data_IF_576103845336
#
_entry.id   IF_576103845336
#
_cell.length_a   1.000
_cell.length_b   1.000
_cell.length_c   1.000
_cell.angle_alpha   90.00
_cell.angle_beta   90.00
_cell.angle_gamma   90.00
#
_symmetry.space_group_name_H-M   'P 1'
#
loop_
_entity.id
_entity.type
_entity.pdbx_description
1 polymer ?
#
# COMPACT_ATOMS: atom_id res chain seq x y z
N UNK A 1 6.93 -7.36 16.24
CA UNK A 1 5.90 -6.80 15.28
C UNK A 1 6.76 -5.57 14.81
N UNK A 2 7.72 -4.30 15.65
CA UNK A 2 8.72 -3.07 15.01
C UNK A 2 8.69 -3.80 13.29
N UNK A 3 9.48 -4.22 13.43
CA UNK A 3 10.27 -5.40 12.09
C UNK A 3 9.47 -5.54 10.42
N UNK A 4 8.01 -5.98 11.37
CA UNK A 4 6.98 -6.03 10.05
C UNK A 4 6.83 -4.57 9.59
N UNK A 5 6.28 -3.87 11.23
CA UNK A 5 5.49 -2.51 10.40
C UNK A 5 6.45 -2.12 9.90
N UNK A 6 7.66 -1.56 9.72
CA UNK A 6 9.01 -1.19 9.10
C UNK A 6 8.90 -1.52 7.58
N UNK A 7 8.88 -2.87 7.96
CA UNK A 7 8.68 -3.56 6.53
C UNK A 7 7.61 -3.73 5.34
N UNK A 8 6.50 -3.45 6.11
CA UNK A 8 5.39 -3.28 5.12
C UNK A 8 5.35 -1.95 5.24
N UNK A 9 6.02 -0.89 5.44
CA UNK A 9 6.25 0.82 5.63
C UNK A 9 6.97 0.71 4.04
N UNK A 10 7.54 -0.09 3.76
CA UNK A 10 8.65 0.21 1.88
C UNK A 10 7.59 -0.37 0.82
N UNK A 11 8.32 0.75 -0.19
CA UNK A 11 7.37 0.67 -1.13
C UNK A 11 7.76 -0.08 -2.70
N UNK A 12 9.33 -0.90 -1.60
CA UNK A 12 9.07 -1.98 -2.44
C UNK A 12 9.04 -3.47 -2.27
N UNK A 13 8.09 -3.64 -1.51
CA UNK A 13 7.59 -4.47 -0.85
C UNK A 13 6.67 -5.50 -1.69
N UNK A 14 7.10 -6.56 -2.16
CA UNK A 14 6.44 -7.74 -2.97
C UNK A 14 5.31 -8.52 -2.14
N UNK A 15 4.07 -8.71 -3.02
CA UNK A 15 2.44 -9.42 -2.27
C UNK A 15 3.48 -10.88 -1.35
N UNK A 16 4.11 -11.42 -2.25
CA UNK A 16 4.48 -12.52 -1.25
C UNK A 16 5.77 -12.76 -0.57
N UNK A 17 6.37 -11.42 -0.34
CA UNK A 17 7.40 -11.45 1.06
C UNK A 17 6.38 -10.86 1.80
N UNK A 18 5.44 -9.90 2.05
CA UNK A 18 4.68 -9.21 2.58
C UNK A 18 4.27 -10.43 3.75
N UNK A 19 3.22 -11.76 2.57
CA UNK A 19 2.40 -12.95 2.93
C UNK A 19 3.59 -13.64 4.15
N UNK A 20 4.71 -13.80 3.78
CA UNK A 20 5.61 -14.39 4.46
C UNK A 20 6.50 -14.03 6.01
N UNK A 21 6.18 -12.56 5.66
CA UNK A 21 6.91 -11.63 7.24
C UNK A 21 5.35 -11.66 8.05
N UNK A 22 4.26 -11.50 7.60
CA UNK A 22 3.20 -11.55 7.95
C UNK A 22 3.19 -13.28 8.77
N UNK A 23 3.14 -14.35 8.09
CA UNK A 23 3.35 -15.33 8.89
C UNK A 23 4.04 -15.59 9.87
N UNK A 24 5.35 -15.24 9.37
CA UNK A 24 6.34 -15.38 10.15
C UNK A 24 6.11 -14.63 12.13
N UNK A 25 5.52 -13.37 11.81
CA UNK A 25 4.81 -12.56 12.95
C UNK A 25 3.60 -13.57 13.52
N UNK A 26 3.40 -13.64 12.94
CA UNK A 26 1.73 -14.94 13.55
C UNK A 26 2.38 -15.94 14.48
N UNK A 27 2.90 -16.93 13.44
CA UNK A 27 3.87 -18.06 14.29
C UNK A 27 4.76 -17.17 15.64
N UNK A 28 5.27 -16.66 15.77
CA UNK A 28 5.82 -15.99 16.96
C UNK A 28 4.84 -15.51 18.12
N UNK A 29 3.35 -14.96 17.68
CA UNK A 29 2.63 -14.34 18.40
C UNK A 29 1.83 -15.51 18.84
N UNK A 30 1.66 -16.96 17.88
CA UNK A 30 1.40 -17.80 18.64
C UNK A 30 2.05 -19.01 19.61
N UNK A 31 3.54 -18.78 19.53
CA UNK A 31 4.17 -18.97 20.24
C UNK A 31 4.14 -18.51 21.66
N UNK A 32 3.40 -16.98 21.99
CA UNK A 32 3.89 -16.47 23.16
C UNK A 32 2.75 -17.14 24.11
N UNK A 33 1.77 -18.15 23.15
CA UNK A 33 0.57 -18.74 24.26
C UNK A 33 1.51 -19.52 25.07
N UNK A 34 2.19 -20.60 24.84
CA UNK A 34 3.11 -20.82 25.68
C UNK A 34 4.64 -20.52 26.42
N UNK A 35 5.03 -19.53 25.55
CA UNK A 35 6.15 -19.37 26.10
C UNK A 35 6.17 -17.54 26.47
N UNK A 36 5.92 -16.82 27.09
CA UNK A 36 5.91 -15.52 27.95
C UNK A 36 7.03 -14.59 26.99
N UNK A 37 6.98 -13.50 26.41
CA UNK A 37 8.24 -13.07 26.39
C UNK A 37 9.16 -11.79 27.13
N UNK A 38 9.93 -11.32 26.61
CA UNK A 38 10.81 -10.99 27.61
C UNK A 38 10.15 -9.86 28.29
N UNK A 39 9.16 -8.86 27.87
CA UNK A 39 8.42 -7.85 29.35
C UNK A 39 7.31 -8.56 29.43
N UNK A 40 6.96 -9.66 29.49
CA UNK A 40 5.81 -10.13 30.04
C UNK A 40 6.66 -11.29 31.27
N UNK A 41 7.72 -11.70 31.36
CA UNK A 41 8.17 -12.08 31.94
C UNK A 41 8.55 -11.66 32.84
N UNK A 42 9.02 -10.19 32.37
CA UNK A 42 9.89 -8.96 33.73
C UNK A 42 8.47 -8.29 34.23
N UNK A 43 7.35 -7.88 33.47
CA UNK A 43 5.94 -8.28 34.47
C UNK A 43 5.74 -9.43 35.44
N UNK A 44 6.00 -10.51 35.31
CA UNK A 44 6.02 -12.03 36.04
C UNK A 44 6.40 -11.85 37.27
N UNK A 45 7.55 -11.39 36.78
CA UNK A 45 8.53 -11.40 38.04
C UNK A 45 8.37 -10.43 38.81
N UNK A 46 7.73 -9.06 38.43
CA UNK A 46 7.40 -7.94 39.28
C UNK A 46 6.78 -7.91 40.18
N UNK A 47 5.55 -8.83 39.86
CA UNK A 47 4.48 -9.48 40.45
C UNK A 47 4.86 -9.89 41.47
N UNK A 48 6.09 -10.46 41.31
CA UNK A 48 6.78 -11.68 42.44
C UNK A 48 6.95 -10.79 43.30
N UNK A 49 7.97 -9.91 42.70
CA UNK A 49 9.07 -9.09 43.75
C UNK A 49 7.80 -7.72 44.21
N UNK A 50 6.84 -7.60 44.03
CA UNK A 50 5.83 -6.75 44.59
C UNK A 50 6.15 -5.01 44.13
N UNK A 51 6.91 -5.02 43.25
CA UNK A 51 7.49 -3.95 42.62
C UNK A 51 7.78 -3.88 41.27
N UNK A 52 7.61 -2.57 40.49
CA UNK A 52 7.91 -2.95 39.50
C UNK A 52 8.77 -1.33 38.68
N UNK A 53 9.92 -1.42 38.78
CA UNK A 53 10.42 -0.34 37.97
C UNK A 53 10.59 0.67 38.98
N UNK A 54 10.69 0.46 40.70
CA UNK A 54 10.74 1.66 41.84
C UNK A 54 8.98 1.81 42.28
N UNK A 55 7.93 1.09 41.71
CA UNK A 55 7.03 1.66 42.40
C UNK A 55 6.35 0.03 42.58
N UNK A 56 5.75 0.39 44.17
CA UNK A 56 5.14 -0.48 45.01
C UNK A 56 3.93 -0.81 44.06
N UNK A 57 3.87 -2.39 44.06
CA UNK A 57 2.16 -3.03 43.39
C UNK A 57 1.69 -2.68 44.83
N UNK A 58 0.46 -2.29 44.41
CA UNK A 58 -0.78 -2.26 45.97
C UNK A 58 -1.50 -3.36 45.82
N UNK A 59 -1.60 -4.58 45.98
CA UNK A 59 -2.10 -6.06 46.08
C UNK A 59 -3.71 -5.67 46.22
N UNK A 60 -4.12 -4.50 46.92
CA UNK A 60 -5.57 -4.06 47.37
C UNK A 60 -6.58 -3.19 45.74
N UNK A 61 -5.32 -2.38 45.30
CA UNK A 61 -5.40 -2.04 43.62
C UNK A 61 -5.89 -3.03 43.14
N UNK A 62 -5.98 -4.48 43.28
CA UNK A 62 -6.12 -5.51 42.29
C UNK A 62 -7.18 -6.12 42.39
N UNK A 63 -7.99 -5.70 43.76
CA UNK A 63 -9.58 -6.25 43.83
C UNK A 63 -10.20 -5.70 42.93
N UNK A 64 -11.08 -6.97 42.10
CA UNK A 64 -12.02 -6.25 41.29
C UNK A 64 -11.55 -6.38 39.91
N UNK A 65 -10.12 -6.15 39.29
CA UNK A 65 -9.66 -6.21 38.28
C UNK A 65 -9.73 -7.31 37.70
N UNK A 66 -10.66 -7.86 36.18
CA UNK A 66 -10.57 -8.70 35.68
C UNK A 66 -8.73 -9.55 35.08
N UNK A 67 -8.44 -9.89 35.49
CA UNK A 67 -7.10 -10.29 35.03
C UNK A 67 -7.33 -11.07 33.23
N UNK A 68 -6.21 -10.51 32.39
CA UNK A 68 -6.26 -10.91 31.23
C UNK A 68 -6.08 -12.27 31.01
N UNK A 69 -6.78 -13.21 30.45
CA UNK A 69 -6.46 -14.57 30.17
C UNK A 69 -5.89 -14.30 28.39
N UNK A 70 -4.05 -14.47 29.20
CA UNK A 70 -3.13 -14.39 28.29
C UNK A 70 -3.17 -15.77 26.85
N UNK A 71 -3.74 -17.00 26.87
CA UNK A 71 -3.96 -17.94 25.83
C UNK A 71 -5.00 -17.19 25.00
N UNK A 72 -6.08 -16.88 25.37
CA UNK A 72 -7.27 -16.47 24.79
C UNK A 72 -6.76 -14.94 23.66
N UNK A 73 -6.41 -14.08 24.66
CA UNK A 73 -5.83 -13.31 24.02
C UNK A 73 -4.69 -13.10 22.73
N UNK A 74 -3.97 -14.03 22.72
CA UNK A 74 -2.75 -14.37 21.73
C UNK A 74 -3.65 -15.11 20.67
N UNK A 75 -4.76 -15.90 21.22
CA UNK A 75 -5.38 -16.44 20.25
C UNK A 75 -5.95 -15.65 18.97
N UNK A 76 -7.04 -14.58 19.75
CA UNK A 76 -7.80 -13.58 19.37
C UNK A 76 -6.68 -12.85 18.43
N UNK A 77 -5.74 -12.46 18.77
CA UNK A 77 -4.20 -11.64 17.83
C UNK A 77 -4.04 -12.59 16.44
N UNK A 78 -3.94 -13.67 16.77
CA UNK A 78 -3.76 -14.61 15.75
C UNK A 78 -4.77 -14.44 14.84
N UNK A 79 -6.25 -14.81 15.08
CA UNK A 79 -7.19 -15.08 14.28
C UNK A 79 -7.30 -13.82 13.95
N UNK A 80 -7.20 -12.52 14.29
CA UNK A 80 -7.84 -11.58 14.09
C UNK A 80 -6.00 -10.45 12.79
N UNK A 81 -5.18 -11.21 13.11
CA UNK A 81 -4.12 -11.01 12.02
C UNK A 81 -4.49 -12.57 10.13
N UNK A 82 -4.63 -13.37 10.75
CA UNK A 82 -4.82 -14.35 9.66
C UNK A 82 -6.04 -13.98 9.07
N UNK A 83 -7.01 -13.45 9.19
CA UNK A 83 -8.37 -12.90 8.91
C UNK A 83 -8.34 -11.22 8.42
N UNK A 84 -7.54 -10.52 8.39
CA UNK A 84 -7.51 -9.71 8.03
C UNK A 84 -6.56 -9.34 6.64
N UNK A 85 -5.33 -10.15 7.11
CA UNK A 85 -4.15 -10.28 6.25
C UNK A 85 -4.43 -10.87 5.12
N UNK A 86 -5.39 -12.28 5.20
CA UNK A 86 -5.00 -13.44 4.07
C UNK A 86 -6.63 -13.12 3.26
N UNK A 87 -7.23 -12.08 3.29
CA UNK A 87 -8.61 -11.79 2.12
C UNK A 87 -8.58 -10.77 1.25
N UNK A 88 -9.58 -11.82 -0.02
CA UNK A 88 -9.11 -11.16 -1.46
C UNK A 88 -10.48 -10.62 -1.64
N UNK A 89 -11.69 -10.61 -0.03
CA UNK A 89 -12.76 -9.67 -0.04
C UNK A 89 -12.88 -8.64 0.84
N UNK A 90 -13.57 -7.83 0.73
CA UNK A 90 -13.72 -6.54 1.85
C UNK A 90 -14.61 -7.46 2.82
N UNK A 91 -13.86 -6.68 3.80
CA UNK A 91 -14.90 -6.91 5.41
C UNK A 91 -16.12 -6.91 5.90
N UNK A 92 -16.92 -6.65 4.53
CA UNK A 92 -18.50 -6.49 4.73
C UNK A 92 -19.09 -7.35 3.86
N UNK A 93 -18.13 -8.50 3.68
CA UNK A 93 -18.80 -9.39 2.90
C UNK A 93 -18.63 -10.80 3.57
N UNK A 94 -19.75 -11.53 3.77
CA UNK A 94 -19.44 -13.13 4.59
C UNK A 94 -18.53 -13.43 3.84
N UNK A 95 -17.27 -13.80 4.20
CA UNK A 95 -16.69 -14.84 3.77
C UNK A 95 -17.33 -16.02 3.62
N UNK A 96 -17.79 -16.80 2.45
CA UNK A 96 -17.61 -17.82 2.13
C UNK A 96 -16.74 -19.26 2.55
N UNK A 97 -17.05 -19.87 2.93
CA UNK A 97 -16.38 -21.18 3.51
C UNK A 97 -15.16 -21.66 2.63
N UNK A 98 -15.39 -21.61 1.23
CA UNK A 98 -14.30 -21.52 -0.22
C UNK A 98 -13.68 -20.90 0.04
N UNK A 99 -13.02 -19.63 0.83
CA UNK A 99 -12.19 -18.82 0.66
C UNK A 99 -11.07 -18.98 1.01
N UNK A 100 -10.99 -19.78 1.96
CA UNK A 100 -9.70 -20.24 2.63
C UNK A 100 -8.54 -20.82 1.72
N UNK A 101 -7.39 -20.11 1.51
CA UNK A 101 -6.81 -20.51 0.33
C UNK A 101 -6.99 -19.94 -0.88
N UNK A 102 -7.82 -18.75 -0.86
CA UNK A 102 -7.48 -18.14 -2.32
C UNK A 102 -6.21 -17.07 -2.56
N UNK A 103 -6.03 -16.64 -1.34
CA UNK A 103 -5.16 -15.57 -1.25
C UNK A 103 -3.86 -16.28 -1.21
N UNK A 104 -3.58 -17.75 -0.55
CA UNK A 104 -2.36 -18.19 -0.73
C UNK A 104 -2.23 -19.17 -1.78
N UNK A 105 -3.13 -19.08 -2.99
CA UNK A 105 -3.17 -19.31 -4.73
C UNK A 105 -2.90 -18.38 -5.21
N UNK A 106 -3.17 -17.41 -4.79
CA UNK A 106 -2.68 -15.71 -5.51
C UNK A 106 -1.36 -15.70 -5.08
N UNK A 107 -0.78 -15.84 -3.81
CA UNK A 107 0.87 -15.96 -3.48
C UNK A 107 1.54 -16.62 -4.43
N UNK A 108 1.04 -18.14 -4.22
CA UNK A 108 2.10 -19.02 -5.16
C UNK A 108 1.92 -18.84 -6.56
N UNK A 109 0.56 -18.23 -7.50
CA UNK A 109 0.74 -17.90 -8.36
C UNK A 109 2.16 -16.72 -8.91
N UNK A 110 2.06 -15.78 -8.24
CA UNK A 110 2.77 -15.01 -7.89
C UNK A 110 4.36 -15.47 -7.83
N UNK A 111 4.60 -16.31 -6.98
CA UNK A 111 5.99 -16.78 -6.48
C UNK A 111 6.61 -16.68 -7.68
N UNK A 112 6.04 -17.29 -8.79
CA UNK A 112 5.94 -18.45 -10.08
C UNK A 112 7.75 -17.27 -10.53
N UNK A 113 7.68 -15.87 -10.56
CA UNK A 113 8.05 -14.84 -11.02
C UNK A 113 9.30 -14.66 -10.31
N UNK A 114 9.65 -14.78 -9.10
CA UNK A 114 10.63 -15.26 -8.04
C UNK A 114 11.65 -16.25 -8.74
N UNK A 115 12.58 -15.73 -9.21
CA UNK A 115 13.90 -16.34 -9.59
C UNK A 115 14.73 -16.78 -8.83
N UNK A 116 14.69 -16.56 -7.41
CA UNK A 116 15.51 -16.88 -6.40
C UNK A 116 14.74 -18.63 -5.78
N UNK A 117 13.54 -18.85 -5.65
CA UNK A 117 12.83 -19.43 -5.68
C UNK A 117 12.58 -21.38 -6.62
N UNK A 118 13.70 -20.81 -7.98
CA UNK A 118 13.24 -21.90 -8.77
C UNK A 118 13.75 -22.82 -8.74
N UNK A 119 13.11 -24.11 -8.99
CA UNK A 119 13.86 -25.64 -8.57
C UNK A 119 15.25 -25.44 -9.67
N UNK A 120 16.37 -25.81 -8.35
CA UNK A 120 17.64 -25.93 -8.85
C UNK A 120 18.00 -27.55 -9.83
N UNK A 121 18.28 -27.72 -10.94
CA UNK A 121 18.54 -29.26 -11.84
C UNK A 121 17.35 -30.02 -12.01
N UNK A 122 15.84 -29.49 -12.07
CA UNK A 122 14.89 -30.15 -12.91
C UNK A 122 15.08 -29.84 -14.74
N UNK A 123 14.18 -31.45 -15.07
CA UNK A 123 14.25 -30.79 -16.30
C UNK A 123 12.63 -29.88 -16.31
N UNK A 124 13.11 -28.99 -17.48
CA UNK A 124 11.95 -27.99 -17.81
C UNK A 124 11.13 -27.52 -16.75
N UNK A 125 12.15 -26.32 -15.88
CA UNK A 125 11.64 -25.71 -14.80
C UNK A 125 10.07 -25.49 -14.78
N UNK A 126 10.33 -24.76 -16.06
CA UNK A 126 8.88 -23.53 -16.24
C UNK A 126 7.57 -25.10 -16.64
N UNK A 127 7.52 -25.91 -16.72
CA UNK A 127 6.32 -26.72 -16.60
C UNK A 127 5.15 -26.41 -15.34
N UNK A 128 6.06 -27.00 -14.64
CA UNK A 128 4.71 -26.02 -13.46
C UNK A 128 4.51 -25.16 -12.83
N UNK A 129 5.22 -24.19 -13.23
CA UNK A 129 5.07 -22.96 -13.52
C UNK A 129 3.90 -22.26 -14.43
N UNK A 130 3.90 -23.11 -15.37
CA UNK A 130 2.86 -22.72 -16.76
C UNK A 130 1.61 -22.85 -16.37
N UNK A 131 1.20 -23.70 -15.68
CA UNK A 131 0.01 -23.74 -15.07
C UNK A 131 -0.40 -22.67 -14.07
N UNK A 132 0.28 -22.18 -13.18
CA UNK A 132 0.15 -21.09 -12.51
C UNK A 132 0.06 -19.67 -13.28
N UNK A 133 1.43 -19.77 -14.45
CA UNK A 133 0.89 -18.65 -15.14
C UNK A 133 -0.36 -18.33 -15.77
N UNK A 134 -0.77 -19.58 -16.01
CA UNK A 134 -2.01 -18.96 -16.89
C UNK A 134 -3.21 -18.99 -16.23
N UNK A 135 -3.28 -19.52 -15.03
CA UNK A 135 -4.21 -18.83 -13.68
C UNK A 135 -4.22 -17.17 -13.60
N UNK A 136 -2.66 -16.95 -13.51
CA UNK A 136 -2.52 -15.69 -13.23
C UNK A 136 -2.24 -15.00 -14.30
N UNK A 137 -2.80 -14.81 -15.79
CA UNK A 137 -3.05 -14.69 -16.89
C UNK A 137 -4.96 -14.06 -17.05
N UNK A 138 -5.36 -15.37 -16.63
CA UNK A 138 -7.07 -15.13 -16.52
C UNK A 138 -7.35 -14.60 -15.07
N UNK A 139 -6.78 -14.15 -13.39
CA UNK A 139 -6.88 -12.65 -12.87
C UNK A 139 -6.96 -11.77 -13.43
N UNK A 140 -5.64 -11.43 -13.99
CA UNK A 140 -5.52 -10.10 -14.80
C UNK A 140 -6.10 -10.07 -16.13
N UNK A 141 -6.42 -10.90 -16.79
CA UNK A 141 -7.04 -10.59 -17.91
C UNK A 141 -6.47 -10.30 -18.97
N UNK A 142 -4.94 -10.85 -19.02
CA UNK A 142 -3.79 -10.97 -20.04
C UNK A 142 -4.19 -12.69 -21.21
N UNK A 143 -3.44 -12.13 -22.35
CA UNK A 143 -3.20 -13.34 -22.95
C UNK A 143 -2.17 -14.03 -22.66
N UNK A 144 -2.51 -15.23 -22.41
CA UNK A 144 -1.71 -16.64 -21.77
C UNK A 144 -0.37 -16.65 -23.03
N UNK A 145 -1.44 -16.81 -24.34
CA UNK A 145 -0.54 -17.47 -25.36
C UNK A 145 0.40 -16.25 -25.72
N UNK A 146 0.60 -15.21 -25.81
CA UNK A 146 1.90 -13.82 -26.00
C UNK A 146 2.63 -13.89 -25.00
N UNK A 147 2.38 -14.91 -23.75
CA UNK A 147 3.21 -14.23 -22.92
C UNK A 147 3.95 -15.67 -22.28
N UNK A 148 3.59 -17.27 -22.41
CA UNK A 148 4.39 -18.07 -22.62
C UNK A 148 5.64 -18.22 -22.61
N UNK A 149 5.81 -17.79 -23.92
CA UNK A 149 7.39 -17.72 -24.67
C UNK A 149 8.24 -16.76 -23.84
N UNK A 150 8.05 -15.55 -23.51
CA UNK A 150 8.76 -14.86 -22.80
C UNK A 150 8.84 -15.45 -21.24
N UNK A 151 7.86 -16.22 -20.49
CA UNK A 151 8.11 -16.57 -19.18
C UNK A 151 9.37 -18.04 -19.51
N UNK A 152 9.18 -18.30 -20.49
CA UNK A 152 10.22 -19.87 -20.46
C UNK A 152 11.80 -19.03 -20.54
N UNK A 153 11.65 -18.30 -21.62
CA UNK A 153 12.99 -17.31 -21.79
C UNK A 153 13.30 -16.25 -20.79
N UNK A 154 12.56 -16.12 -19.92
CA UNK A 154 12.77 -15.62 -18.33
C UNK A 154 13.51 -16.72 -17.47
N UNK A 155 13.19 -17.64 -17.33
CA UNK A 155 13.60 -19.20 -16.76
C UNK A 155 14.61 -18.95 -17.34
N UNK A 156 15.00 -19.79 -18.82
CA UNK A 156 16.22 -20.05 -19.72
C UNK A 156 17.11 -19.33 -19.01
N UNK A 157 16.98 -17.67 -19.13
CA UNK A 157 17.96 -16.72 -18.76
C UNK A 157 18.55 -16.91 -16.84
N UNK A 158 17.69 -17.68 -16.43
CA UNK A 158 17.79 -17.37 -14.91
C UNK A 158 17.69 -16.41 -14.50
N UNK A 159 16.26 -15.36 -14.72
CA UNK A 159 15.51 -14.63 -14.45
C UNK A 159 16.47 -13.23 -14.51
N UNK A 160 17.83 -12.93 -15.37
CA UNK A 160 18.51 -11.87 -15.47
C UNK A 160 17.84 -10.57 -16.10
N UNK A 161 16.92 -10.99 -17.00
CA UNK A 161 16.28 -10.01 -17.79
C UNK A 161 14.57 -10.52 -17.87
N UNK A 162 13.97 -9.35 -18.06
CA UNK A 162 12.91 -9.47 -17.80
C UNK A 162 12.12 -9.60 -19.66
N UNK A 163 11.81 -10.23 -20.49
CA UNK A 163 11.22 -10.50 -21.62
C UNK A 163 10.25 -9.82 -21.95
N UNK A 164 10.33 -8.78 -23.08
CA UNK A 164 9.08 -7.58 -23.37
C UNK A 164 7.80 -8.28 -23.12
N UNK A 165 7.59 -9.57 -23.64
CA UNK A 165 6.78 -10.05 -23.97
C UNK A 165 5.87 -10.45 -22.60
N UNK A 166 6.84 -10.31 -21.35
CA UNK A 166 6.30 -10.85 -20.00
C UNK A 166 6.33 -9.61 -18.83
N UNK A 167 6.48 -8.60 -19.57
CA UNK A 167 6.36 -7.12 -18.89
C UNK A 167 5.30 -6.88 -18.49
N UNK A 168 3.73 -7.06 -19.29
CA UNK A 168 2.92 -6.73 -18.78
C UNK A 168 2.19 -7.46 -17.61
N UNK A 169 2.84 -8.60 -17.63
CA UNK A 169 2.25 -9.64 -15.99
C UNK A 169 2.84 -8.95 -15.07
N UNK A 170 4.44 -8.37 -15.03
CA UNK A 170 4.90 -8.35 -13.81
C UNK A 170 4.77 -6.69 -13.27
N UNK A 171 4.18 -5.78 -14.43
CA UNK A 171 4.23 -4.93 -14.13
C UNK A 171 2.04 -4.65 -13.41
N UNK A 172 1.35 -5.65 -13.75
CA UNK A 172 0.66 -5.72 -13.41
C UNK A 172 0.27 -6.70 -11.63
N UNK A 173 1.47 -7.22 -11.50
CA UNK A 173 1.96 -7.73 -10.23
C UNK A 173 2.14 -6.46 -9.18
N UNK A 174 3.30 -6.15 -9.68
CA UNK A 174 3.89 -4.50 -8.94
C UNK A 174 3.09 -3.59 -9.08
N UNK A 175 1.95 -3.32 -9.87
CA UNK A 175 0.65 -2.29 -9.47
C UNK A 175 -0.07 -2.90 -8.16
N UNK A 176 -0.01 -3.86 -7.85
CA UNK A 176 -0.76 -4.63 -6.44
C UNK A 176 -0.21 -3.93 -5.28
N UNK A 177 -1.28 -2.67 -4.18
CA UNK A 177 -1.19 -2.19 -3.52
C UNK A 177 -1.01 -3.44 -1.95
N UNK A 178 0.24 -3.57 -1.83
CA UNK A 178 0.48 -4.80 -0.80
C UNK A 178 0.00 -4.16 0.43
N UNK A 179 0.35 -2.65 0.87
CA UNK A 179 -0.01 -2.63 2.56
C UNK A 179 -1.20 -0.83 2.19
N UNK A 180 -1.44 -0.44 3.10
CA UNK A 180 -1.54 0.63 3.35
C UNK A 180 -0.36 1.79 3.37
N UNK A 181 0.60 1.38 3.15
CA UNK A 181 1.53 2.37 4.03
C UNK A 181 1.82 3.51 2.99
N UNK A 182 1.22 3.66 1.84
CA UNK A 182 1.11 4.15 0.65
C UNK A 182 0.16 5.52 1.06
N UNK A 183 -1.42 5.33 1.56
CA UNK A 183 -2.23 5.78 2.25
C UNK A 183 -1.97 6.98 2.86
N UNK A 184 -1.06 6.08 4.10
CA UNK A 184 -0.49 6.40 5.23
C UNK A 184 0.44 7.96 4.89
N UNK A 185 1.37 7.69 3.83
CA UNK A 185 1.97 8.80 3.53
C UNK A 185 1.46 9.87 2.65
N UNK A 186 0.49 9.61 1.96
CA UNK A 186 -0.63 10.15 1.64
C UNK A 186 -1.39 11.44 3.01
N UNK A 187 -2.10 10.70 3.77
CA UNK A 187 -2.42 11.39 5.09
C UNK A 187 -1.33 12.21 5.66
N UNK A 188 -0.16 11.65 5.72
CA UNK A 188 0.81 12.51 6.41
C UNK A 188 0.74 13.85 5.22
N UNK A 189 1.17 13.51 4.14
CA UNK A 189 1.33 15.00 2.81
C UNK A 189 -0.04 15.33 3.13
N UNK A 190 -1.32 15.25 3.57
CA UNK A 190 -2.36 15.74 3.36
C UNK A 190 -2.35 16.97 4.57
N UNK A 191 -1.85 16.46 5.56
CA UNK A 191 -1.81 17.04 6.95
C UNK A 191 -0.50 18.47 6.38
N UNK A 192 0.38 18.57 6.05
CA UNK A 192 1.07 19.00 5.37
C UNK A 192 0.62 20.43 4.72
N UNK A 193 -0.42 19.84 3.65
CA UNK A 193 -1.46 20.60 2.43
C UNK A 193 -2.51 21.19 3.38
N UNK A 194 -3.07 20.73 4.22
CA UNK A 194 -4.48 21.41 5.23
C UNK A 194 -3.43 21.47 6.62
N UNK A 195 -3.27 22.84 6.79
CA UNK A 195 -2.64 23.39 7.89
C UNK A 195 -3.91 24.37 8.44
N UNK A 196 -3.59 24.22 9.99
CA UNK A 196 -4.95 25.14 10.05
C UNK A 196 -5.06 26.70 9.65
N UNK A 197 -4.14 27.11 8.91
CA UNK A 197 -4.25 28.36 8.04
C UNK A 197 -4.55 28.42 6.96
N UNK A 198 -4.72 26.92 6.71
CA UNK A 198 -5.13 26.18 4.82
C UNK A 198 -6.18 25.61 5.34
N UNK A 199 -6.78 25.53 6.36
CA UNK A 199 -8.43 25.30 6.58
C UNK A 199 -9.12 25.35 5.84
N UNK A 200 -9.52 26.20 4.95
CA UNK A 200 -10.52 26.41 3.80
C UNK A 200 -10.40 26.35 2.38
N UNK A 201 -9.43 25.33 1.90
CA UNK A 201 -9.40 24.93 0.65
C UNK A 201 -10.32 24.04 0.65
N UNK A 202 -11.17 24.10 -0.63
CA UNK A 202 -12.16 23.37 -1.20
C UNK A 202 -11.75 21.72 -2.05
N UNK A 203 -12.52 21.42 -1.67
CA UNK A 203 -11.92 19.70 -2.19
C UNK A 203 -11.36 18.88 -3.19
N UNK A 204 -11.76 20.18 -4.45
CA UNK A 204 -10.47 20.16 -5.83
C UNK A 204 -9.11 20.46 -5.59
N UNK A 205 -9.14 21.42 -4.88
CA UNK A 205 -7.90 22.34 -5.08
C UNK A 205 -6.68 21.22 -3.76
N UNK A 206 -7.45 20.64 -2.70
CA UNK A 206 -6.56 19.66 -1.98
C UNK A 206 -6.55 18.53 -2.77
N UNK A 207 -7.43 18.02 -3.31
CA UNK A 207 -7.05 16.76 -4.43
C UNK A 207 -5.91 17.08 -5.62
N UNK A 208 -5.80 18.28 -5.91
CA UNK A 208 -4.98 19.01 -7.48
C UNK A 208 -3.48 18.66 -6.50
N UNK A 209 -3.29 19.65 -5.38
CA UNK A 209 -1.86 19.58 -4.26
C UNK A 209 -1.61 18.18 -3.71
N UNK A 210 -2.71 17.20 -3.78
CA UNK A 210 -2.17 16.29 -3.11
C UNK A 210 -1.60 15.40 -4.04
N UNK A 211 -2.58 15.53 -5.15
CA UNK A 211 -2.00 14.32 -6.66
C UNK A 211 -0.82 15.01 -6.90
N UNK A 212 -0.37 16.58 -6.77
CA UNK A 212 1.52 16.80 -7.38
C UNK A 212 2.29 16.73 -6.29
N UNK A 213 1.89 16.47 -4.85
CA UNK A 213 2.85 16.30 -3.31
C UNK A 213 2.91 14.61 -3.86
N UNK A 214 2.31 13.72 -4.24
CA UNK A 214 2.47 12.59 -4.18
C UNK A 214 3.11 12.35 -4.96
N UNK A 215 3.07 12.29 -6.89
CA UNK A 215 3.65 12.45 -8.30
C UNK A 215 4.37 13.10 -8.54
N UNK A 216 4.21 14.17 -8.28
CA UNK A 216 5.17 15.26 -8.95
C UNK A 216 6.53 14.81 -8.33
N UNK A 217 7.75 15.55 -9.08
CA UNK A 217 9.01 14.79 -9.20
C UNK A 217 9.60 15.97 -7.95
N UNK A 218 10.66 15.38 -7.28
CA UNK A 218 11.20 16.37 -6.40
C UNK A 218 11.27 17.64 -6.60
N UNK A 219 11.30 18.75 -5.74
CA UNK A 219 11.48 20.55 -6.28
C UNK A 219 12.47 20.70 -6.98
N UNK A 220 13.54 20.05 -6.69
CA UNK A 220 14.82 20.08 -7.61
C UNK A 220 15.29 19.43 -8.62
N UNK A 221 14.03 18.71 -9.27
CA UNK A 221 14.09 18.07 -10.62
C UNK A 221 12.55 18.53 -11.18
N UNK A 222 11.93 19.39 -10.60
CA UNK A 222 11.06 20.21 -11.69
C UNK A 222 11.57 21.09 -12.56
N UNK A 223 10.82 21.06 -13.55
CA UNK A 223 10.95 22.19 -14.50
C UNK A 223 10.39 22.78 -14.76
N UNK A 224 9.83 24.12 -14.14
CA UNK A 224 8.59 25.14 -14.53
C UNK A 224 8.52 25.47 -15.42
N UNK A 225 9.41 25.67 -16.82
CA UNK A 225 9.70 26.61 -17.92
C UNK A 225 8.47 25.77 -18.50
N UNK A 226 8.36 24.91 -18.91
CA UNK A 226 7.64 24.90 -19.92
C UNK A 226 5.81 25.09 -19.33
N UNK A 227 5.68 24.68 -17.81
CA UNK A 227 4.22 25.30 -17.04
C UNK A 227 4.03 26.82 -17.60
N UNK A 228 5.06 27.83 -16.83
CA UNK A 228 4.89 28.93 -16.82
C UNK A 228 5.21 29.59 -18.06
N UNK A 229 5.65 28.98 -19.29
CA UNK A 229 5.64 29.46 -21.02
C UNK A 229 3.77 29.22 -21.12
N UNK A 230 3.75 28.01 -21.03
CA UNK A 230 2.11 27.49 -21.09
C UNK A 230 0.93 28.06 -20.50
N UNK A 231 1.36 28.73 -18.92
CA UNK A 231 0.77 29.66 -18.18
C UNK A 231 0.56 31.05 -18.98
N UNK A 232 1.34 31.62 -19.30
CA UNK A 232 1.89 33.00 -19.95
C UNK A 232 0.98 32.91 -21.22
N UNK A 233 1.05 32.26 -21.97
CA UNK A 233 0.55 31.83 -23.19
C UNK A 233 -1.30 31.53 -23.23
N UNK A 234 -1.27 31.16 -22.42
CA UNK A 234 -3.16 30.91 -22.15
C UNK A 234 -3.84 31.49 -20.85
N UNK A 235 -3.27 32.02 -19.86
CA UNK A 235 -3.88 33.39 -19.14
C UNK A 235 -3.32 34.63 -19.20
N UNK A 236 -4.43 35.17 -19.07
CA UNK A 236 -3.75 36.80 -19.68
C UNK A 236 -3.68 37.29 -17.94
N UNK A 237 -2.96 38.85 -18.20
CA UNK A 237 -3.61 39.08 -16.75
C UNK A 237 -4.84 39.91 -16.58
N UNK A 238 -5.13 40.39 -15.39
CA UNK A 238 -6.19 41.15 -15.00
C UNK A 238 -5.74 42.85 -15.80
N UNK A 239 -4.13 42.70 -15.63
CA UNK A 239 -4.09 44.50 -16.31
C UNK A 239 -4.19 44.16 -18.04
N UNK A 240 -4.03 43.31 -19.02
CA UNK A 240 -4.58 42.73 -19.91
C UNK A 240 -4.73 43.84 -20.47
N UNK A 241 -4.91 45.07 -21.37
CA UNK A 241 -5.11 46.05 -22.22
C UNK A 241 -6.15 45.71 -23.42
N UNK A 242 -5.87 44.57 -23.99
CA UNK A 242 -6.92 43.57 -25.06
C UNK A 242 -7.61 42.68 -24.39
N UNK A 243 -8.44 42.97 -22.70
CA UNK A 243 -9.80 42.68 -22.53
C UNK A 243 -10.56 43.58 -22.09
N UNK A 244 -10.13 44.91 -22.01
CA UNK A 244 -10.83 46.06 -21.94
C UNK A 244 -11.70 46.68 -23.49
N UNK A 245 -11.14 45.62 -24.16
CA UNK A 245 -11.66 46.06 -25.33
C UNK A 245 -13.45 46.46 -25.59
N UNK A 246 -13.98 45.52 -24.97
CA UNK A 246 -15.11 44.66 -24.94
C UNK A 246 -16.48 45.82 -24.73
N UNK A 247 -16.50 46.23 -23.28
CA UNK A 247 -17.29 47.35 -22.52
C UNK A 247 -17.16 48.27 -23.42
N UNK A 248 -16.60 49.02 -24.37
CA UNK A 248 -16.27 50.22 -24.22
C UNK A 248 -17.62 50.80 -25.99
N UNK A 249 -17.37 49.85 -27.11
CA UNK A 249 -18.36 49.54 -27.92
C UNK A 249 -20.16 49.25 -27.18
N UNK A 250 -20.46 48.54 -26.62
CA UNK A 250 -21.91 48.82 -26.21
C UNK A 250 -22.26 50.00 -25.50
N UNK A 251 -20.99 51.03 -24.74
CA UNK A 251 -21.99 52.11 -24.43
C UNK A 251 -22.21 53.28 -25.49
N UNK A 252 -20.96 53.18 -26.46
CA UNK A 252 -20.99 54.15 -26.90
C UNK A 252 -22.55 54.56 -28.46
N UNK A 253 -22.61 53.21 -29.09
CA UNK A 253 -23.53 52.55 -29.64
C UNK A 253 -25.39 53.07 -29.05
N UNK A 254 -25.54 53.16 -27.66
CA UNK A 254 -26.49 53.62 -27.21
C UNK A 254 -26.98 55.02 -27.07
N UNK A 255 -26.17 56.29 -27.31
CA UNK A 255 -26.22 57.44 -27.12
C UNK A 255 -26.38 58.26 -28.60
N UNK A 256 -26.63 57.29 -29.94
CA UNK A 256 -27.17 58.31 -31.10
C UNK A 256 -28.17 57.45 -31.83
N UNK A 257 -29.06 56.98 -31.00
CA UNK A 257 -30.28 56.72 -31.37
C UNK A 257 -31.86 57.43 -31.33
N UNK A 258 -31.80 58.58 -30.42
CA UNK A 258 -32.86 59.31 -30.27
C UNK A 258 -32.59 60.60 -30.64
N UNK A 259 -32.36 61.10 -31.18
CA UNK A 259 -33.04 62.78 -32.45
C UNK A 259 -33.58 61.80 -33.34
#
# INVERSE_FOLDING_TARGET
MGLLSEALQRDDITLPRAYQLINRSVCAVEKMKDMPGKHLKEVMESLEKGNFKGVTINPESTKGQVRINLPQFYQSLVDNLRSRHFALTASNRPAASSQSGEFETLVSEIDILNSQRWPINVDSPWFEGEVKLEQLCKRFRLSYASICEGFRDYIDNGGAEIPENLKPVVTAVNSLPVTSGDCERGFSTMNLVMSPIRSGLGIERLSSLLFISLNGPPVHLWDPLPYITKWLTTHRSADDTKSRKVDNLARQGQRYSSL
#
